data_IF_685081254800
#
_entry.id   IF_685081254800
#
_cell.length_a   1.000
_cell.length_b   1.000
_cell.length_c   1.000
_cell.angle_alpha   90.00
_cell.angle_beta   90.00
_cell.angle_gamma   90.00
#
_symmetry.space_group_name_H-M   'P 1'
#
loop_
_entity.id
_entity.type
_entity.pdbx_description
1 polymer ?
#
# COMPACT_ATOMS: atom_id res chain seq x y z
N UNK A 1 1.65 28.04 -0.75
CA UNK A 1 2.86 27.60 -0.26
C UNK A 1 2.57 26.15 0.69
N UNK A 2 2.35 25.25 0.10
CA UNK A 2 1.83 23.36 0.25
C UNK A 2 3.21 22.59 0.51
N UNK A 3 4.50 22.98 1.43
CA UNK A 3 5.80 22.19 1.44
C UNK A 3 5.23 21.47 3.12
N UNK A 4 5.72 20.27 3.18
CA UNK A 4 5.20 18.90 4.18
C UNK A 4 4.10 18.25 4.17
N UNK A 5 3.47 17.57 3.67
CA UNK A 5 2.55 16.68 3.59
C UNK A 5 3.82 15.20 2.49
N UNK A 6 3.72 14.29 3.46
CA UNK A 6 4.09 12.90 2.89
C UNK A 6 2.71 12.15 2.11
N UNK A 7 2.88 11.45 0.82
CA UNK A 7 2.01 11.05 0.14
C UNK A 7 1.50 10.04 1.13
N UNK A 8 -0.01 10.12 1.37
CA UNK A 8 -0.26 7.90 2.05
C UNK A 8 -0.77 7.46 0.87
N UNK A 9 -1.57 6.52 1.31
CA UNK A 9 -2.04 5.20 0.73
C UNK A 9 -3.14 5.52 -0.50
N UNK A 10 -4.34 6.67 0.77
CA UNK A 10 -4.87 7.11 -0.05
C UNK A 10 -4.74 8.26 -0.81
N UNK A 11 -3.64 9.16 -0.87
CA UNK A 11 -3.45 10.11 -1.77
C UNK A 11 -2.75 9.16 -3.22
N UNK A 12 -2.40 8.25 -3.06
CA UNK A 12 -2.13 7.50 -4.33
C UNK A 12 -2.84 7.08 -5.02
N UNK A 13 -3.83 6.08 -4.12
CA UNK A 13 -4.98 5.68 -4.68
C UNK A 13 -6.14 7.23 -5.39
N UNK A 14 -6.24 7.95 -5.17
CA UNK A 14 -7.11 9.29 -5.25
C UNK A 14 -5.71 9.75 -6.46
N UNK A 15 -4.70 10.07 -6.78
CA UNK A 15 -3.77 10.35 -7.47
C UNK A 15 -4.08 9.70 -8.97
N UNK A 16 -4.00 7.98 -8.50
CA UNK A 16 -4.60 7.17 -9.75
C UNK A 16 -5.53 7.71 -10.46
N UNK A 17 -6.91 7.29 -9.42
CA UNK A 17 -8.23 7.54 -10.16
C UNK A 17 -8.30 9.44 -10.60
N UNK A 18 -7.87 10.22 -9.99
CA UNK A 18 -7.67 11.26 -10.89
C UNK A 18 -7.13 11.50 -12.69
N UNK A 19 -6.33 10.55 -12.35
CA UNK A 19 -5.74 10.15 -13.92
C UNK A 19 -6.52 9.70 -14.85
N UNK A 20 -7.75 8.99 -14.60
CA UNK A 20 -8.36 7.59 -15.35
C UNK A 20 -9.64 7.91 -14.46
N UNK A 21 -10.10 6.77 -14.40
CA UNK A 21 -12.06 6.50 -13.99
C UNK A 21 -12.20 5.98 -12.06
N UNK A 22 -13.00 6.45 -11.82
CA UNK A 22 -13.42 5.75 -10.05
C UNK A 22 -13.17 4.53 -10.21
N UNK A 23 -13.31 3.44 -11.40
CA UNK A 23 -13.55 1.74 -11.08
C UNK A 23 -12.61 1.26 -11.48
N UNK A 24 -11.09 1.77 -11.61
CA UNK A 24 -10.12 1.13 -12.46
C UNK A 24 -9.33 0.38 -10.62
N UNK A 25 -9.65 0.44 -9.89
CA UNK A 25 -8.90 -0.49 -8.47
C UNK A 25 -9.99 -0.66 -8.41
N UNK A 26 -9.69 -2.29 -8.06
CA UNK A 26 -10.75 -3.08 -7.15
C UNK A 26 -10.46 -3.47 -6.02
N UNK A 27 -9.15 -3.36 -5.68
CA UNK A 27 -8.51 -3.82 -4.47
C UNK A 27 -7.03 -3.18 -4.24
N UNK A 28 -6.87 -2.45 -3.35
CA UNK A 28 -5.56 -1.83 -2.73
C UNK A 28 -4.81 -2.79 -1.67
N UNK A 29 -3.59 -3.42 -1.96
CA UNK A 29 -2.83 -4.54 -0.98
C UNK A 29 -1.75 -3.43 -0.28
N UNK A 30 -2.17 -3.50 1.14
CA UNK A 30 -1.09 -2.55 1.76
C UNK A 30 0.13 -2.76 2.75
N UNK A 31 1.21 -2.78 2.93
CA UNK A 31 1.48 -2.91 4.12
C UNK A 31 2.01 -2.14 5.57
N UNK A 32 1.51 -3.07 6.20
CA UNK A 32 1.33 -2.54 7.89
C UNK A 32 2.76 -3.02 8.92
N UNK A 33 3.88 -3.52 8.05
CA UNK A 33 4.77 -3.95 9.12
C UNK A 33 5.57 -2.91 8.72
N UNK A 34 6.40 -2.41 10.37
CA UNK A 34 7.33 -1.46 10.52
C UNK A 34 8.69 -1.91 9.72
N UNK A 35 9.64 -0.59 9.13
CA UNK A 35 10.61 -1.22 8.89
C UNK A 35 11.50 -1.01 9.92
N UNK A 36 12.84 -1.83 9.62
CA UNK A 36 14.04 -1.83 10.44
C UNK A 36 14.09 -0.34 10.74
N UNK A 37 14.52 0.64 12.02
CA UNK A 37 15.04 2.03 12.11
C UNK A 37 16.53 1.95 11.38
N UNK A 38 17.46 1.30 11.47
CA UNK A 38 18.63 1.37 10.55
C UNK A 38 17.57 1.70 8.96
N UNK A 39 16.93 1.05 7.82
CA UNK A 39 16.51 1.34 6.99
C UNK A 39 15.56 2.67 6.74
N UNK A 40 14.68 3.13 7.93
CA UNK A 40 14.36 4.16 7.89
C UNK A 40 15.39 5.21 7.99
N UNK A 41 16.30 5.30 8.67
CA UNK A 41 17.65 6.28 8.76
C UNK A 41 18.20 6.29 7.33
N UNK A 42 18.27 5.47 7.03
CA UNK A 42 18.78 5.11 5.62
C UNK A 42 17.59 6.57 4.50
N UNK A 43 16.63 5.56 4.17
CA UNK A 43 15.76 6.49 3.50
C UNK A 43 15.52 8.18 3.67
N UNK A 44 14.99 7.88 5.36
CA UNK A 44 15.35 10.08 5.69
C UNK A 44 16.59 10.32 5.41
N UNK A 45 17.88 10.27 4.93
CA UNK A 45 19.20 10.33 4.26
C UNK A 45 18.74 10.89 2.86
N UNK A 46 17.92 10.28 2.64
CA UNK A 46 17.39 10.42 0.82
C UNK A 46 16.31 10.65 0.96
N UNK A 47 15.77 11.58 1.27
CA UNK A 47 14.26 12.37 1.46
C UNK A 47 13.19 11.59 1.23
N UNK A 48 13.48 10.11 1.98
CA UNK A 48 12.21 9.32 1.36
C UNK A 48 11.56 8.87 2.70
N UNK A 49 10.17 8.49 2.88
CA UNK A 49 9.41 8.42 3.97
C UNK A 49 8.60 7.20 4.07
N UNK A 50 8.27 6.13 4.95
CA UNK A 50 7.08 5.52 4.86
C UNK A 50 5.62 5.82 4.27
N UNK A 51 4.78 5.13 3.48
CA UNK A 51 3.98 5.34 3.09
C UNK A 51 2.91 4.97 4.11
N UNK A 52 1.73 6.07 4.84
CA UNK A 52 0.94 5.71 5.43
C UNK A 52 -0.23 4.72 5.09
N UNK A 53 -0.74 3.93 5.31
CA UNK A 53 -1.43 3.16 4.79
C UNK A 53 -2.70 3.42 4.47
N UNK A 54 -3.42 4.39 5.63
CA UNK A 54 -4.48 4.85 6.08
C UNK A 54 -5.60 4.27 5.46
N UNK A 55 -5.67 2.95 5.72
CA UNK A 55 -6.69 1.79 5.58
C UNK A 55 -8.25 2.41 5.15
N UNK A 56 -8.43 3.36 6.23
CA UNK A 56 -10.21 3.29 6.66
C UNK A 56 -10.55 4.05 5.89
N UNK A 57 -9.31 4.96 5.24
CA UNK A 57 -9.79 6.03 3.90
C UNK A 57 -10.25 5.68 2.87
N UNK A 58 -8.97 4.85 2.63
CA UNK A 58 -9.47 4.14 1.50
C UNK A 58 -10.37 3.05 1.58
N UNK A 59 -10.73 2.58 2.25
CA UNK A 59 -12.58 2.09 2.47
C UNK A 59 -13.56 3.38 2.05
N UNK A 60 -13.22 4.24 2.69
CA UNK A 60 -13.99 5.36 2.82
C UNK A 60 -14.49 5.76 1.45
N UNK A 61 -12.98 6.10 0.71
CA UNK A 61 -13.54 6.08 -0.90
C UNK A 61 -14.13 4.94 -1.29
N UNK A 62 -14.26 4.15 -1.01
CA UNK A 62 -15.04 2.64 -1.89
C UNK A 62 -14.20 1.87 -2.34
N UNK A 63 -13.51 1.65 -1.89
CA UNK A 63 -12.42 0.70 -2.43
C UNK A 63 -11.80 -0.31 -1.63
N UNK A 64 -11.69 -1.99 -1.84
CA UNK A 64 -11.46 -2.51 -1.07
C UNK A 64 -9.77 -2.44 -0.13
N UNK A 65 -9.77 -2.47 0.64
CA UNK A 65 -8.29 -2.29 1.11
C UNK A 65 -7.95 -3.90 1.97
N UNK A 66 -6.70 -4.37 1.35
CA UNK A 66 -5.97 -5.44 2.32
C UNK A 66 -4.67 -5.07 2.60
N UNK A 67 -4.62 -4.74 4.18
CA UNK A 67 -3.34 -4.44 5.17
C UNK A 67 -2.92 -6.18 5.75
N UNK A 68 -1.56 -6.10 5.39
CA UNK A 68 -0.77 -7.17 5.86
C UNK A 68 0.71 -6.81 5.27
N UNK A 69 1.64 -7.72 5.95
CA UNK A 69 2.64 -7.74 6.17
C UNK A 69 3.29 -7.58 4.81
N UNK A 70 3.69 -7.19 4.38
CA UNK A 70 4.49 -7.32 2.90
C UNK A 70 5.78 -7.03 3.21
N UNK A 71 6.27 -6.90 4.17
CA UNK A 71 8.23 -6.32 4.31
C UNK A 71 8.83 -7.63 3.90
N UNK A 72 10.22 -7.41 3.22
CA UNK A 72 11.18 -7.94 2.93
C UNK A 72 12.36 -7.14 3.47
N UNK A 73 12.85 -7.71 4.59
CA UNK A 73 13.94 -6.92 5.00
C UNK A 73 15.49 -7.90 3.90
N UNK A 74 16.26 -7.14 3.29
CA UNK A 74 17.30 -7.07 3.55
C UNK A 74 18.20 -5.71 3.18
N UNK A 75 19.31 -5.49 2.61
CA UNK A 75 19.96 -4.70 2.61
C UNK A 75 18.78 -3.14 1.87
N UNK A 76 18.21 -3.40 1.33
CA UNK A 76 16.86 -1.91 1.51
C UNK A 76 15.38 -2.76 1.68
N UNK A 77 14.49 -1.72 2.00
CA UNK A 77 13.31 -2.17 2.03
C UNK A 77 12.48 -2.37 1.06
N UNK A 78 11.80 -3.75 0.98
CA UNK A 78 11.38 -4.19 -0.65
C UNK A 78 9.91 -4.82 -0.05
N UNK A 79 9.23 -4.94 -1.13
CA UNK A 79 8.53 -6.51 -1.03
C UNK A 79 8.73 -7.69 -1.04
N UNK A 80 8.71 -8.44 0.12
CA UNK A 80 8.53 -10.21 0.41
C UNK A 80 8.19 -10.80 -0.89
N UNK A 81 8.40 -11.26 -1.65
CA UNK A 81 7.91 -11.91 -3.06
C UNK A 81 6.73 -13.01 -2.43
N UNK A 82 7.18 -13.89 -1.68
CA UNK A 82 6.41 -14.47 -1.38
C UNK A 82 5.44 -13.67 -0.55
N UNK A 83 5.46 -13.48 0.58
CA UNK A 83 4.01 -12.88 1.29
C UNK A 83 3.40 -11.93 0.19
N UNK A 84 3.75 -10.90 -0.08
CA UNK A 84 2.88 -10.25 -1.72
C UNK A 84 2.20 -11.45 -2.87
N UNK A 85 2.98 -12.42 -2.97
CA UNK A 85 1.87 -13.66 -3.43
C UNK A 85 0.58 -14.64 -3.07
N UNK A 86 1.02 -15.11 -1.26
CA UNK A 86 0.09 -15.20 -0.61
C UNK A 86 -0.98 -14.13 -0.36
N UNK A 87 -0.56 -12.74 -0.05
CA UNK A 87 -1.60 -11.83 0.19
C UNK A 87 -2.48 -12.20 -1.71
N UNK A 88 -2.00 -11.69 -2.85
CA UNK A 88 -2.99 -11.62 -4.18
C UNK A 88 -3.77 -13.26 -4.54
N UNK A 89 -2.95 -14.27 -3.80
CA UNK A 89 -3.65 -15.53 -4.27
C UNK A 89 -4.90 -14.99 -3.16
N UNK A 90 -5.10 -14.94 -1.69
CA UNK A 90 -6.21 -14.83 -1.27
C UNK A 90 -7.72 -13.67 -1.62
N UNK A 91 -6.87 -12.13 -2.43
CA UNK A 91 -7.69 -11.51 -2.76
C UNK A 91 -8.02 -12.21 -3.80
N UNK A 92 -7.74 -13.26 -5.08
CA UNK A 92 -8.08 -13.94 -5.76
C UNK A 92 -8.92 -15.10 -5.80
N UNK A 93 -8.64 -15.64 -4.64
CA UNK A 93 -10.05 -16.56 -3.59
C UNK A 93 -11.29 -15.51 -3.44
N UNK A 94 -11.15 -15.03 -2.73
CA UNK A 94 -12.28 -14.13 -2.30
C UNK A 94 -13.34 -13.55 -3.43
N UNK A 95 -12.45 -12.82 -4.78
CA UNK A 95 -13.18 -12.05 -5.65
C UNK A 95 -13.69 -13.56 -6.30
N UNK A 96 -13.36 -14.95 -6.28
CA UNK A 96 -13.56 -16.09 -7.00
C UNK A 96 -15.14 -15.99 -6.40
N UNK A 97 -15.05 -16.57 -5.26
CA UNK A 97 -16.30 -16.68 -4.19
C UNK A 97 -17.16 -15.96 -4.19
N UNK A 98 -16.83 -14.77 -4.28
CA UNK A 98 -18.11 -13.53 -4.81
C UNK A 98 -19.15 -13.17 -6.22
N UNK A 99 -18.47 -14.26 -6.38
CA UNK A 99 -18.91 -14.68 -8.31
C UNK A 99 -19.59 -15.36 -8.64
N UNK A 100 -19.72 -16.63 -7.41
CA UNK A 100 -20.85 -17.95 -7.53
C UNK A 100 -22.39 -16.88 -7.06
#
# INVERSE_FOLDING_TARGET
>A
MLHDRFYTASDHVKAIVEHTNSKIINTCILNVAEAPAEALERYKNESSFPVAPDVDKIKEMGYKAVATDLLGVDNYVRHNSEKLTRALIKVIETHRVIKR
#
